data_IF_173723655737
#
_entry.id   IF_173723655737
#
_cell.length_a   1.000
_cell.length_b   1.000
_cell.length_c   1.000
_cell.angle_alpha   90.00
_cell.angle_beta   90.00
_cell.angle_gamma   90.00
#
_symmetry.space_group_name_H-M   'P 1'
#
loop_
_entity.id
_entity.type
_entity.pdbx_description
1 polymer ?
#
# COMPACT_ATOMS: atom_id res chain seq x y z
N UNK A 1 11.39 -22.99 -3.31
CA UNK A 1 9.99 -22.58 -4.40
C UNK A 1 9.21 -22.46 -3.29
N UNK A 2 8.56 -23.25 -2.43
CA UNK A 2 6.89 -22.77 -1.75
C UNK A 2 7.00 -21.04 -1.87
N UNK A 3 7.92 -20.76 -0.73
CA UNK A 3 7.82 -19.29 -0.12
C UNK A 3 7.20 -18.04 -1.43
N UNK A 4 8.44 -18.51 -2.66
CA UNK A 4 7.77 -17.50 -3.54
C UNK A 4 6.94 -17.62 -4.42
N UNK A 5 5.91 -19.09 -4.37
CA UNK A 5 4.93 -19.03 -4.99
C UNK A 5 3.55 -18.33 -3.93
N UNK A 6 3.83 -18.56 -2.99
CA UNK A 6 3.02 -17.86 -1.60
C UNK A 6 3.08 -16.26 -2.07
N UNK A 7 4.23 -15.61 -2.04
CA UNK A 7 4.32 -14.56 -1.78
C UNK A 7 3.64 -13.86 -3.65
N UNK A 8 3.47 -14.78 -4.35
CA UNK A 8 3.04 -14.13 -5.45
C UNK A 8 1.67 -14.41 -5.55
N UNK A 9 0.96 -15.23 -4.79
CA UNK A 9 -0.26 -15.66 -4.95
C UNK A 9 -0.66 -14.23 -3.74
N UNK A 10 -0.29 -13.79 -2.69
CA UNK A 10 -0.83 -12.68 -1.79
C UNK A 10 -0.49 -11.38 -2.42
N UNK A 11 0.48 -11.02 -3.48
CA UNK A 11 0.46 -9.86 -4.43
C UNK A 11 -0.76 -10.28 -5.35
N UNK A 12 -0.93 -11.22 -5.91
CA UNK A 12 -2.16 -11.25 -7.17
C UNK A 12 -3.24 -11.20 -6.05
N UNK A 13 -3.91 -11.82 -5.17
CA UNK A 13 -4.81 -11.29 -4.44
C UNK A 13 -5.29 -10.34 -3.69
N UNK A 14 -3.96 -9.50 -3.13
CA UNK A 14 -4.46 -7.80 -3.15
C UNK A 14 -4.85 -7.17 -4.44
N UNK A 15 -3.98 -7.65 -5.45
CA UNK A 15 -4.41 -6.75 -6.84
C UNK A 15 -5.68 -7.08 -7.36
N UNK A 16 -6.22 -8.13 -6.89
CA UNK A 16 -7.51 -8.51 -7.68
C UNK A 16 -8.48 -7.84 -6.45
N UNK A 17 -8.24 -8.02 -5.32
CA UNK A 17 -9.09 -7.18 -4.23
C UNK A 17 -9.10 -5.31 -4.94
N UNK A 18 -8.00 -4.77 -4.78
CA UNK A 18 -7.83 -3.58 -5.21
C UNK A 18 -8.28 -3.09 -6.27
N UNK A 19 -8.65 -3.88 -7.69
CA UNK A 19 -9.46 -4.12 -9.11
C UNK A 19 -10.50 -4.52 -9.12
N UNK A 20 -11.26 -5.63 -8.28
CA UNK A 20 -12.46 -5.52 -7.88
C UNK A 20 -13.54 -5.03 -7.05
N UNK A 21 -12.49 -3.96 -5.82
CA UNK A 21 -12.81 -3.27 -5.21
C UNK A 21 -13.97 -2.01 -6.43
N UNK A 22 -14.65 -1.27 -6.16
CA UNK A 22 -15.59 -0.21 -6.57
C UNK A 22 -14.75 0.87 -5.95
N UNK A 23 -13.38 0.51 -6.38
CA UNK A 23 -12.61 2.23 -5.93
C UNK A 23 -11.38 2.75 -7.41
N UNK A 24 -12.19 3.86 -8.01
CA UNK A 24 -11.40 4.05 -9.04
C UNK A 24 -9.48 4.51 -8.38
N UNK A 25 -8.75 3.42 -9.27
CA UNK A 25 -7.71 3.37 -8.97
C UNK A 25 -6.69 4.61 -9.21
N UNK A 26 -5.94 5.31 -9.06
CA UNK A 26 -5.38 6.63 -10.19
C UNK A 26 -4.03 6.49 -10.29
N UNK A 27 -3.18 6.38 -8.92
CA UNK A 27 -1.75 6.13 -8.40
C UNK A 27 -1.57 5.00 -7.30
N UNK A 28 -0.49 4.14 -7.22
CA UNK A 28 -0.36 3.31 -6.13
C UNK A 28 1.00 3.47 -5.61
N UNK A 29 0.96 4.12 -4.33
CA UNK A 29 2.49 4.38 -3.73
C UNK A 29 2.27 3.09 -2.63
N UNK A 30 3.93 2.99 -3.15
CA UNK A 30 4.34 1.14 -2.10
C UNK A 30 5.54 1.52 -1.59
N UNK A 31 4.98 1.21 0.11
CA UNK A 31 6.27 1.56 1.39
C UNK A 31 6.55 0.25 1.54
N UNK A 32 6.93 -0.69 0.44
CA UNK A 32 7.60 -2.38 1.51
C UNK A 32 9.22 -2.56 0.80
N UNK A 33 9.24 -2.89 2.05
CA UNK A 33 10.77 -2.41 2.37
C UNK A 33 11.41 -3.83 1.84
N UNK A 34 10.41 -5.18 1.84
CA UNK A 34 11.07 -6.63 1.18
C UNK A 34 10.75 -6.13 -0.43
N UNK A 35 12.21 -6.45 -0.78
CA UNK A 35 12.41 -6.43 -2.49
C UNK A 35 11.46 -6.84 -2.90
N UNK A 36 11.98 -8.42 -3.21
CA UNK A 36 10.92 -9.00 -3.91
C UNK A 36 9.39 -9.19 -3.89
N UNK A 37 9.14 -8.55 -3.19
CA UNK A 37 7.35 -8.22 -2.67
C UNK A 37 6.95 -7.05 -3.64
N UNK A 38 8.07 -6.02 -2.93
CA UNK A 38 8.05 -5.09 -4.02
C UNK A 38 7.93 -5.06 -5.46
N UNK A 39 9.04 -5.87 -5.92
CA UNK A 39 8.71 -5.66 -7.33
C UNK A 39 7.93 -6.67 -7.96
N UNK A 40 7.16 -7.45 -7.48
CA UNK A 40 5.72 -8.65 -7.40
C UNK A 40 4.62 -7.56 -7.54
N UNK A 41 4.45 -6.08 -6.75
CA UNK A 41 3.65 -5.70 -6.83
C UNK A 41 3.29 -4.14 -7.98
N UNK A 42 4.94 -3.85 -8.16
CA UNK A 42 5.00 -3.04 -9.30
C UNK A 42 4.55 -3.89 -10.63
N UNK A 43 5.33 -4.72 -10.74
CA UNK A 43 5.06 -5.75 -11.94
C UNK A 43 3.97 -6.15 -12.19
N UNK A 44 2.87 -6.59 -11.06
CA UNK A 44 1.35 -6.57 -11.32
C UNK A 44 0.55 -5.51 -11.81
N UNK A 45 0.91 -4.46 -11.04
CA UNK A 45 0.20 -3.46 -11.14
C UNK A 45 0.93 -2.54 -12.69
N UNK A 46 1.59 -2.92 -13.19
CA UNK A 46 2.11 -2.74 -14.48
C UNK A 46 1.47 -2.87 -15.72
N UNK A 47 1.33 -4.64 -15.35
CA UNK A 47 0.70 -5.20 -16.42
C UNK A 47 -0.96 -4.90 -16.26
N UNK A 48 -1.38 -4.18 -15.48
CA UNK A 48 -2.92 -3.79 -15.29
C UNK A 48 -2.70 -2.43 -15.88
N UNK A 49 -1.90 -1.73 -16.39
CA UNK A 49 -1.72 -0.06 -16.54
C UNK A 49 -1.74 0.57 -15.51
N UNK A 50 -1.95 0.39 -13.98
CA UNK A 50 -1.86 0.90 -13.01
C UNK A 50 -0.28 1.41 -12.62
N UNK A 51 -0.21 2.92 -12.72
CA UNK A 51 0.57 3.83 -11.99
C UNK A 51 1.18 3.57 -10.70
N UNK A 52 2.87 3.28 -10.17
CA UNK A 52 3.16 2.90 -9.00
C UNK A 52 3.76 3.42 -8.84
N UNK A 53 4.17 3.54 -7.49
CA UNK A 53 5.48 4.78 -6.97
C UNK A 53 6.56 4.38 -5.94
N UNK A 54 7.85 3.41 -6.05
CA UNK A 54 7.73 2.65 -4.79
C UNK A 54 8.82 3.47 -4.02
N UNK A 55 8.37 3.93 -2.70
CA UNK A 55 8.43 4.50 -2.15
C UNK A 55 10.08 4.09 -0.83
N UNK A 56 10.92 4.89 -1.27
CA UNK A 56 12.01 4.11 -0.45
C UNK A 56 11.97 5.12 0.54
N UNK A 57 12.81 4.34 1.72
CA UNK A 57 12.81 4.98 3.07
C UNK A 57 13.60 6.13 3.11
N UNK A 58 12.80 7.24 3.07
CA UNK A 58 13.68 8.52 2.82
C UNK A 58 13.79 9.38 3.95
N UNK A 59 15.39 9.79 4.38
CA UNK A 59 14.90 10.40 5.57
C UNK A 59 14.63 11.64 6.01
N UNK A 60 13.63 12.12 4.99
CA UNK A 60 12.72 13.09 5.28
C UNK A 60 11.54 12.93 4.80
N UNK A 61 10.54 12.63 5.56
CA UNK A 61 9.20 12.16 5.29
C UNK A 61 8.42 13.35 4.31
N UNK A 62 8.61 14.76 4.55
CA UNK A 62 7.95 15.71 3.75
C UNK A 62 8.14 15.38 1.74
N UNK A 63 9.38 14.98 1.68
CA UNK A 63 9.49 14.34 0.40
C UNK A 63 8.79 12.69 -0.49
N UNK A 64 8.63 12.36 0.66
CA UNK A 64 7.43 11.17 0.71
C UNK A 64 6.00 11.32 0.74
N UNK A 65 6.11 12.39 1.52
CA UNK A 65 4.38 13.20 1.47
C UNK A 65 3.75 13.49 0.09
N UNK A 66 4.79 14.70 -0.55
CA UNK A 66 4.97 15.10 -1.46
C UNK A 66 4.94 14.41 -2.91
N UNK A 67 5.33 13.05 -2.83
CA UNK A 67 5.53 12.14 -4.06
C UNK A 67 4.24 11.32 -3.69
N UNK A 68 3.34 11.21 -2.76
CA UNK A 68 2.29 11.01 -2.58
C UNK A 68 1.00 12.15 -2.97
N UNK A 69 1.37 13.15 -2.80
CA UNK A 69 0.29 14.25 -3.05
C UNK A 69 0.73 14.51 -4.82
N UNK A 70 1.80 14.89 -5.21
CA UNK A 70 2.20 15.38 -6.47
C UNK A 70 1.78 13.97 -7.86
N UNK A 71 1.63 13.18 -7.63
CA UNK A 71 1.19 11.62 -8.24
C UNK A 71 -0.27 11.31 -8.05
N UNK A 72 -0.84 12.04 -7.42
CA UNK A 72 -2.49 11.29 -7.21
C UNK A 72 -2.96 10.20 -6.26
N UNK A 73 -1.61 9.83 -5.58
CA UNK A 73 -1.95 8.82 -5.07
C UNK A 73 -3.04 8.21 -4.00
N UNK A 74 -3.83 7.38 -4.57
CA UNK A 74 -5.12 6.93 -3.64
C UNK A 74 -4.69 5.81 -2.92
N UNK A 75 -4.03 4.82 -3.19
CA UNK A 75 -3.65 3.90 -2.63
C UNK A 75 -2.20 3.53 -2.37
N UNK A 76 -2.47 3.14 -0.72
CA UNK A 76 -0.64 3.40 -0.23
C UNK A 76 -0.76 1.77 0.48
N UNK A 77 0.53 0.84 -0.11
CA UNK A 77 0.26 -0.38 0.16
C UNK A 77 1.97 -0.66 1.13
N UNK A 78 1.38 -0.95 1.95
CA UNK A 78 2.25 -1.13 3.12
C UNK A 78 3.04 -2.17 4.03
N UNK A 79 4.15 -2.45 4.34
CA UNK A 79 4.34 -3.52 4.88
C UNK A 79 4.80 -3.24 6.26
N UNK A 80 4.74 -3.82 7.30
CA UNK A 80 4.99 -3.79 8.78
C UNK A 80 6.18 -2.98 9.00
N UNK A 81 7.24 -2.96 8.46
CA UNK A 81 8.43 -2.39 8.58
C UNK A 81 8.23 -0.88 8.43
N UNK A 82 7.28 -0.21 7.72
CA UNK A 82 6.94 0.87 7.26
C UNK A 82 6.22 2.01 8.37
N UNK A 83 5.51 1.22 9.16
CA UNK A 83 4.07 1.83 9.87
C UNK A 83 4.73 2.75 10.68
N UNK A 84 5.72 2.49 10.87
CA UNK A 84 6.63 4.28 11.66
C UNK A 84 6.18 5.57 10.96
N UNK A 85 6.88 4.98 9.58
CA UNK A 85 6.55 6.24 8.28
C UNK A 85 5.25 6.37 8.06
N UNK A 86 4.56 5.40 7.85
CA UNK A 86 2.92 5.51 7.71
C UNK A 86 2.46 6.46 7.89
N UNK A 87 2.44 5.98 9.84
CA UNK A 87 1.99 6.98 10.73
C UNK A 87 2.59 8.74 10.89
N UNK A 88 3.83 8.94 10.66
CA UNK A 88 4.13 10.00 10.26
C UNK A 88 3.51 10.84 9.10
N UNK A 89 3.53 10.05 7.96
CA UNK A 89 2.87 11.24 6.98
C UNK A 89 1.05 10.88 6.77
N UNK A 90 0.26 10.37 7.32
CA UNK A 90 -1.03 9.82 7.20
C UNK A 90 -1.70 11.00 8.14
N UNK A 91 -1.26 12.03 9.16
CA UNK A 91 -1.61 13.10 9.39
C UNK A 91 -1.71 14.57 8.17
N UNK A 92 -0.97 13.93 7.48
CA UNK A 92 -0.28 15.06 6.07
C UNK A 92 -0.92 14.94 5.10
N UNK A 93 -1.64 13.56 4.82
CA UNK A 93 -2.57 13.35 3.64
C UNK A 93 -3.87 13.81 3.61
N UNK A 94 -4.54 14.91 2.96
CA UNK A 94 -5.38 15.40 3.09
C UNK A 94 -7.02 14.92 2.28
N UNK A 95 -6.47 13.97 1.26
CA UNK A 95 -7.31 12.62 0.28
C UNK A 95 -7.60 11.51 1.37
N UNK A 96 -8.86 10.93 0.33
CA UNK A 96 -9.31 9.91 0.63
C UNK A 96 -8.00 8.61 -0.03
N UNK A 97 -7.80 8.11 0.70
CA UNK A 97 -6.43 7.10 0.54
C UNK A 97 -7.05 5.59 1.54
N UNK A 98 -6.82 4.79 0.70
CA UNK A 98 -7.14 3.29 0.63
C UNK A 98 -5.80 2.77 0.97
N UNK A 99 -5.67 2.39 2.12
CA UNK A 99 -3.80 1.72 3.07
C UNK A 99 -4.26 0.43 3.30
N UNK A 100 -3.15 -0.43 2.02
CA UNK A 100 -3.61 -1.92 2.12
C UNK A 100 -1.98 -1.93 3.63
N UNK A 101 -2.79 -2.90 4.73
CA UNK A 101 -1.66 -3.71 5.23
C UNK A 101 -1.61 -4.96 4.74
N UNK A 102 -0.33 -5.30 4.52
CA UNK A 102 -0.12 -6.72 3.80
C UNK A 102 0.16 -7.69 5.00
N UNK A 103 0.82 -7.34 5.74
CA UNK A 103 1.25 -8.17 7.20
C UNK A 103 0.03 -8.11 8.22
N UNK A 104 -1.12 -7.38 8.41
CA UNK A 104 -2.04 -7.55 9.47
C UNK A 104 -3.19 -8.40 8.92
N UNK A 105 -3.62 -9.06 10.15
CA UNK A 105 -4.95 -9.90 9.64
C UNK A 105 -6.46 -8.87 10.10
N UNK A 106 -6.15 -8.50 11.18
CA UNK A 106 -7.21 -7.63 11.21
C UNK A 106 -6.48 -5.84 11.87
N UNK A 107 -7.14 -4.65 11.69
CA UNK A 107 -6.83 -3.62 11.54
C UNK A 107 -6.06 -3.13 12.90
N UNK A 108 -4.84 -2.84 12.75
CA UNK A 108 -4.02 -2.97 14.39
C UNK A 108 -4.70 -1.47 15.02
N UNK A 109 -4.64 -0.82 16.40
CA UNK A 109 -5.15 0.06 17.50
C UNK A 109 -5.16 1.17 17.00
N UNK A 110 -3.82 1.48 16.19
CA UNK A 110 -3.43 2.83 15.77
C UNK A 110 -3.91 2.92 14.77
N UNK A 111 -4.67 2.17 14.18
CA UNK A 111 -5.61 2.97 13.09
C UNK A 111 -6.45 3.42 13.43
N UNK A 112 -7.16 3.63 14.50
CA UNK A 112 -8.42 4.00 14.74
C UNK A 112 -8.17 5.56 15.25
N UNK A 113 -6.54 6.37 15.10
CA UNK A 113 -6.56 7.67 15.42
C UNK A 113 -6.41 7.87 13.81
N UNK A 114 -6.64 7.06 12.46
CA UNK A 114 -7.06 7.58 11.49
C UNK A 114 -8.38 7.23 10.74
N UNK A 115 -9.21 7.06 11.28
CA UNK A 115 -10.67 6.82 11.18
C UNK A 115 -10.92 7.41 9.57
N UNK A 116 -10.77 8.46 9.08
CA UNK A 116 -10.86 8.92 8.04
C UNK A 116 -10.69 8.43 6.54
N UNK A 117 -9.68 7.08 6.86
CA UNK A 117 -8.88 6.63 5.92
C UNK A 117 -9.95 5.07 6.03
N UNK A 118 -9.57 4.66 4.82
CA UNK A 118 -10.05 2.87 5.01
C UNK A 118 -9.02 1.95 4.65
N UNK A 119 -8.88 1.01 5.70
CA UNK A 119 -7.89 0.02 5.90
C UNK A 119 -8.30 -1.07 5.51
N UNK A 120 -7.50 -1.77 4.53
CA UNK A 120 -7.41 -3.14 4.19
C UNK A 120 -6.55 -4.11 4.91
N UNK A 121 -6.45 -5.42 5.48
CA UNK A 121 -5.88 -6.38 6.26
C UNK A 121 -6.55 -7.31 5.18
N UNK A 122 -5.48 -8.58 5.91
CA UNK A 122 -5.80 -9.57 5.39
C UNK A 122 -6.95 -10.91 5.10
N UNK A 123 -7.77 -10.42 6.52
CA UNK A 123 -9.27 -10.71 6.41
C UNK A 123 -10.32 -10.46 5.32
N UNK A 124 -9.88 -8.95 4.36
CA UNK A 124 -10.27 -8.70 3.13
C UNK A 124 -9.99 -9.03 2.04
N UNK A 125 -9.10 -9.91 1.79
CA UNK A 125 -8.68 -11.39 0.92
C UNK A 125 -9.52 -12.14 0.62
N UNK A 126 -10.38 -13.17 -0.55
CA UNK A 126 -10.39 -14.08 -0.67
C UNK A 126 -10.04 -15.40 -0.39
#
# INVERSE_FOLDING_TARGET
MMRYKQQIRQVTAWIDVLTSANIPIKSVAILINNSPVNKLFVYQLNHRNIKSYTLIKQLNPQILINQIIDNDCNIIIVDKSSYLLLQQILPSLQHNVVIVLTQEYWQPDWTWAFNHYRFLCQQDLP
#
